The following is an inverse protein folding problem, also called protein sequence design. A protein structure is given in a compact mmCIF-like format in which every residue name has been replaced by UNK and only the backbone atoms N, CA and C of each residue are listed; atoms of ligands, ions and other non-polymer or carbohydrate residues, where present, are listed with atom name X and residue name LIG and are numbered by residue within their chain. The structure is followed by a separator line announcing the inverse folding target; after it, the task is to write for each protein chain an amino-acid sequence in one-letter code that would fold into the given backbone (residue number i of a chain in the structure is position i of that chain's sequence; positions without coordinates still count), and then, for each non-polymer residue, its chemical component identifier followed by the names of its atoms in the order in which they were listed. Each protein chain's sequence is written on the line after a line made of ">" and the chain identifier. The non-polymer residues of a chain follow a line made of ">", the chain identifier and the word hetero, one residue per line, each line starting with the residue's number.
data_IF_433593422224
#
_entry.id   IF_433593422224
#
_cell.length_a   1.000
_cell.length_b   1.000
_cell.length_c   1.000
_cell.angle_alpha   90.00
_cell.angle_beta   90.00
_cell.angle_gamma   90.00
#
_symmetry.space_group_name_H-M   'P 1'
#
loop_
_entity.id
_entity.type
_entity.pdbx_description
1 polymer ?
#
# COMPACT_ATOMS: atom_id res chain seq x y z
N UNK A 1 6.72 8.92 13.41
CA UNK A 1 6.98 9.40 12.33
C UNK A 1 6.31 10.55 11.76
N UNK A 2 6.24 11.38 11.50
CA UNK A 2 4.87 12.40 11.37
C UNK A 2 4.03 12.20 10.02
N UNK A 3 4.96 11.60 8.82
CA UNK A 3 4.32 10.96 7.63
C UNK A 3 3.33 10.04 7.49
N UNK A 4 3.63 9.10 8.39
CA UNK A 4 3.06 7.69 8.92
C UNK A 4 1.31 8.16 9.47
N UNK A 5 1.76 8.98 10.38
CA UNK A 5 0.81 10.04 11.12
C UNK A 5 -0.57 10.19 10.15
N UNK A 6 0.07 11.05 9.36
CA UNK A 6 -0.55 11.72 8.18
C UNK A 6 -0.83 10.70 6.90
N UNK A 7 -0.73 10.18 6.64
CA UNK A 7 -0.70 8.59 5.55
C UNK A 7 -2.18 7.60 6.30
N UNK A 8 -2.14 7.56 7.63
CA UNK A 8 -3.11 7.11 8.47
C UNK A 8 -4.03 7.52 8.45
N UNK A 9 -4.25 8.82 8.37
CA UNK A 9 -4.95 9.82 9.13
C UNK A 9 -5.96 10.72 7.86
N UNK A 10 -4.87 10.79 6.53
CA UNK A 10 -6.27 11.07 5.17
C UNK A 10 -6.91 10.28 4.94
N UNK A 11 -8.04 11.16 4.34
CA UNK A 11 -9.48 10.66 4.13
C UNK A 11 -9.37 9.37 2.95
N UNK A 12 -9.20 9.63 1.90
CA UNK A 12 -8.59 8.92 0.60
C UNK A 12 -7.23 9.09 0.17
N UNK A 13 -6.27 8.33 1.06
CA UNK A 13 -4.87 8.62 -0.10
C UNK A 13 -4.67 8.00 -1.26
N UNK A 14 -4.54 8.08 -2.35
CA UNK A 14 -3.95 7.57 -3.21
C UNK A 14 -2.29 7.72 -3.31
N UNK A 15 -1.94 6.07 -3.29
CA UNK A 15 -0.99 5.73 -3.77
C UNK A 15 -0.35 4.82 -4.80
N UNK A 16 0.33 5.53 -5.96
CA UNK A 16 0.66 5.30 -6.76
C UNK A 16 1.48 4.53 -7.22
N UNK A 17 2.24 3.87 -8.52
CA UNK A 17 3.14 3.05 -8.85
C UNK A 17 3.60 2.12 -7.86
N UNK A 18 2.61 1.55 -7.14
CA UNK A 18 2.91 0.20 -7.09
C UNK A 18 3.49 -1.11 -6.94
N UNK A 19 4.83 -1.42 -7.18
CA UNK A 19 5.34 -2.73 -7.50
C UNK A 19 6.49 -2.53 -8.69
N UNK A 20 6.35 -1.60 -9.34
CA UNK A 20 7.20 -1.03 -10.56
C UNK A 20 8.44 -0.80 -10.07
N UNK A 21 8.67 -0.31 -8.73
CA UNK A 21 9.83 0.32 -8.33
C UNK A 21 10.14 -0.60 -6.68
N UNK A 22 9.20 -1.88 -6.34
CA UNK A 22 9.05 -2.80 -5.08
C UNK A 22 10.46 -2.27 -4.44
N UNK A 23 9.99 -1.53 -3.69
CA UNK A 23 11.31 -0.65 -2.70
C UNK A 23 11.71 -1.75 -2.17
N UNK A 24 13.18 -1.07 -1.14
CA UNK A 24 13.75 -2.30 -0.03
C UNK A 24 12.38 -2.69 0.74
N UNK A 25 13.14 -3.49 1.38
CA UNK A 25 12.26 -4.31 2.71
C UNK A 25 11.75 -3.21 3.51
N UNK A 26 12.30 -2.71 3.66
CA UNK A 26 11.27 -1.43 4.71
C UNK A 26 10.54 -0.62 4.18
N UNK A 27 10.41 -0.31 2.67
CA UNK A 27 9.36 0.33 1.96
C UNK A 27 8.31 -0.53 1.67
N UNK A 28 8.29 -1.86 1.54
CA UNK A 28 7.36 -3.14 2.12
C UNK A 28 6.66 -2.58 3.31
N UNK A 29 7.55 -2.78 4.41
CA UNK A 29 6.94 -2.83 5.53
C UNK A 29 5.89 -1.80 6.06
N UNK A 30 6.75 -0.70 5.45
CA UNK A 30 6.02 0.48 6.09
C UNK A 30 5.04 0.40 5.43
N UNK A 31 4.55 0.24 4.04
CA UNK A 31 2.94 0.52 3.13
C UNK A 31 2.41 -0.47 3.97
N UNK A 32 3.07 -1.57 4.20
CA UNK A 32 1.75 -2.75 4.84
C UNK A 32 1.86 -2.29 5.75
N UNK A 33 2.55 -1.96 6.90
CA UNK A 33 1.70 -0.94 8.60
C UNK A 33 0.94 0.26 8.35
N UNK A 34 1.04 1.06 7.02
CA UNK A 34 -0.26 2.02 7.14
C UNK A 34 -1.08 1.17 6.97
N UNK A 35 -0.90 0.62 5.75
CA UNK A 35 -2.57 -0.18 4.88
C UNK A 35 -3.16 -0.99 5.83
N UNK A 36 -2.66 -2.13 6.62
CA UNK A 36 -3.13 -2.68 7.56
C UNK A 36 -3.71 -2.03 8.85
N UNK A 37 -3.20 -0.42 9.68
CA UNK A 37 -4.19 -0.08 10.29
C UNK A 37 -5.21 1.09 9.65
N UNK A 38 -4.91 1.12 8.48
CA UNK A 38 -6.08 1.72 7.78
C UNK A 38 -7.70 0.94 7.42
N UNK A 39 -7.35 -0.46 7.02
CA UNK A 39 -7.98 -1.65 6.91
C UNK A 39 -8.71 -2.02 8.22
N UNK A 40 -8.23 -1.89 9.37
CA UNK A 40 -8.25 -1.96 10.49
C UNK A 40 -9.19 -1.01 11.06
N UNK A 41 -9.09 0.20 10.82
CA UNK A 41 -9.95 1.65 10.87
C UNK A 41 -11.17 1.94 9.72
N UNK A 42 -11.34 0.75 8.74
CA UNK A 42 -12.01 0.82 7.56
C UNK A 42 -12.22 2.18 6.96
N UNK A 43 -10.75 2.77 6.91
CA UNK A 43 -10.41 3.65 6.20
C UNK A 43 -9.68 3.54 4.63
N UNK A 44 -10.94 4.07 3.57
CA UNK A 44 -10.51 3.79 2.31
C UNK A 44 -8.92 3.69 2.22
N UNK A 45 -8.55 3.51 1.09
CA UNK A 45 -7.54 3.65 0.24
C UNK A 45 -7.45 3.23 -0.92
N UNK A 46 -6.60 3.85 -2.52
CA UNK A 46 -6.68 3.70 -3.61
C UNK A 46 -4.93 3.55 -3.79
N UNK A 47 -5.20 2.31 -4.10
CA UNK A 47 -3.59 1.58 -4.80
C UNK A 47 -3.86 1.87 -6.51
N UNK A 48 -2.95 2.04 -7.08
CA UNK A 48 -2.48 2.24 -8.63
C UNK A 48 -1.61 1.20 -8.32
N UNK A 49 -1.37 0.69 -9.72
CA UNK A 49 -0.17 -0.59 -10.12
C UNK A 49 -0.27 -0.41 -11.72
N UNK A 50 1.05 0.08 -12.42
CA UNK A 50 1.29 -0.57 -13.29
C UNK A 50 1.47 -2.01 -14.04
N UNK A 51 0.23 -2.13 -13.80
CA UNK A 51 -0.73 -2.83 -15.00
C UNK A 51 0.08 -4.58 -14.65
N UNK A 52 1.56 -5.12 -14.53
CA UNK A 52 2.22 -6.35 -14.73
C UNK A 52 2.28 -7.49 -13.67
N UNK A 53 0.58 -6.93 -12.73
CA UNK A 53 0.37 -8.07 -11.59
C UNK A 53 -1.03 -9.10 -12.47
N UNK A 54 -0.30 -9.63 -12.68
CA UNK A 54 -0.70 -10.79 -14.05
C UNK A 54 0.29 -12.12 -13.22
N UNK A 55 -0.07 -12.18 -12.02
CA UNK A 55 0.29 -13.72 -11.40
C UNK A 55 -0.56 -14.32 -9.93
N UNK A 56 -1.63 -13.69 -10.25
CA UNK A 56 -2.54 -14.49 -9.41
C UNK A 56 -3.14 -16.23 -9.91
N UNK A 57 -2.75 -16.87 -9.54
CA UNK A 57 -3.40 -18.33 -9.76
C UNK A 57 -2.25 -19.52 -10.49
N UNK A 58 -1.12 -19.73 -10.01
CA UNK A 58 -0.25 -20.96 -10.59
C UNK A 58 -0.22 -22.06 -9.53
N UNK A 59 -0.24 -21.78 -8.52
CA UNK A 59 0.38 -23.21 -7.20
C UNK A 59 -1.11 -23.42 -6.52
N UNK A 60 -2.20 -24.18 -7.02
CA UNK A 60 -2.94 -24.41 -7.12
C UNK A 60 -3.67 -25.85 -7.38
#
# INVERSE_FOLDING_TARGET
>A
NELLSRLRAVDLPVIDEIGVQFGTNTERMILFEVLDSRYEDMMPTIVTSPSHLREVGKDV
#
